data_IF_879922863423
#
_entry.id   IF_879922863423
#
_cell.length_a   1.000
_cell.length_b   1.000
_cell.length_c   1.000
_cell.angle_alpha   90.00
_cell.angle_beta   90.00
_cell.angle_gamma   90.00
#
_symmetry.space_group_name_H-M   'P 1'
#
loop_
_entity.id
_entity.type
_entity.pdbx_description
1 polymer ?
#
# COMPACT_ATOMS: atom_id res chain seq x y z
N UNK A 1 -17.91 51.19 -34.42
CA UNK A 1 -17.71 49.98 -34.54
C UNK A 1 -17.49 48.87 -33.74
N UNK A 2 -17.97 47.92 -32.95
CA UNK A 2 -18.17 47.04 -32.27
C UNK A 2 -17.16 46.34 -31.98
N UNK A 3 -16.60 45.94 -30.84
CA UNK A 3 -15.59 45.09 -30.26
C UNK A 3 -16.74 44.35 -29.80
N UNK A 4 -16.99 42.95 -29.77
CA UNK A 4 -17.87 42.16 -29.22
C UNK A 4 -16.58 41.52 -28.43
N UNK A 5 -16.54 41.93 -26.93
CA UNK A 5 -15.86 41.26 -26.17
C UNK A 5 -16.74 39.75 -26.02
N UNK A 6 -16.22 38.50 -26.33
CA UNK A 6 -16.49 37.38 -25.84
C UNK A 6 -16.15 37.03 -24.87
N UNK A 7 -17.42 36.60 -23.75
CA UNK A 7 -17.33 37.06 -22.59
C UNK A 7 -17.44 35.25 -22.25
N UNK A 8 -15.87 34.93 -22.82
CA UNK A 8 -15.47 33.61 -22.21
C UNK A 8 -15.85 33.34 -20.86
N UNK A 9 -17.12 33.28 -20.00
CA UNK A 9 -17.55 32.71 -19.34
C UNK A 9 -17.26 31.24 -19.17
N UNK A 10 -16.26 30.33 -18.92
CA UNK A 10 -16.26 29.14 -18.93
C UNK A 10 -17.36 28.86 -17.51
N UNK A 11 -18.46 28.25 -18.47
CA UNK A 11 -19.71 27.66 -17.49
C UNK A 11 -19.36 26.72 -16.43
N UNK A 12 -19.30 27.30 -15.23
CA UNK A 12 -18.87 25.96 -14.21
C UNK A 12 -20.36 25.29 -14.13
N UNK A 13 -18.93 23.98 -14.08
CA UNK A 13 -19.96 22.89 -14.24
C UNK A 13 -21.06 22.80 -12.65
N UNK A 14 -21.93 22.58 -12.74
CA UNK A 14 -22.95 22.43 -11.66
C UNK A 14 -22.64 21.25 -10.76
N UNK A 15 -22.67 21.21 -9.44
CA UNK A 15 -22.16 20.40 -8.50
C UNK A 15 -22.48 18.76 -9.00
N UNK A 16 -23.75 19.19 -9.57
CA UNK A 16 -24.41 17.57 -10.05
C UNK A 16 -23.90 17.16 -11.38
N UNK A 17 -23.53 18.39 -12.46
CA UNK A 17 -22.76 17.70 -13.16
C UNK A 17 -21.49 17.04 -12.96
N UNK A 18 -21.00 17.44 -12.41
CA UNK A 18 -19.51 16.84 -11.11
C UNK A 18 -19.39 15.91 -11.03
N UNK A 19 -19.87 15.82 -10.36
CA UNK A 19 -20.58 14.24 -9.49
C UNK A 19 -20.79 13.33 -10.19
N UNK A 20 -22.11 13.72 -11.07
CA UNK A 20 -22.39 12.78 -12.05
C UNK A 20 -21.06 11.86 -13.42
N UNK A 21 -20.11 13.33 -13.61
CA UNK A 21 -18.82 12.81 -14.91
C UNK A 21 -17.93 12.15 -13.84
N UNK A 22 -17.51 12.48 -12.60
CA UNK A 22 -16.58 11.42 -11.56
C UNK A 22 -16.93 10.46 -11.44
N UNK A 23 -18.00 10.15 -11.07
CA UNK A 23 -18.62 8.56 -10.40
C UNK A 23 -19.00 7.94 -11.43
N UNK A 24 -19.23 8.68 -12.62
CA UNK A 24 -19.37 7.46 -13.49
C UNK A 24 -18.93 6.48 -13.81
N UNK A 25 -17.09 6.07 -13.74
CA UNK A 25 -16.81 5.13 -13.95
C UNK A 25 -17.24 3.70 -12.76
N UNK A 26 -18.12 4.55 -11.79
CA UNK A 26 -18.35 3.21 -10.34
C UNK A 26 -19.92 3.22 -10.38
N UNK A 27 -20.45 3.48 -11.65
CA UNK A 27 -22.27 3.62 -11.70
C UNK A 27 -22.80 1.85 -11.33
N UNK A 28 -21.86 0.93 -11.73
CA UNK A 28 -22.18 -0.48 -11.49
C UNK A 28 -21.75 -0.74 -9.95
N UNK A 29 -21.42 -0.25 -9.74
CA UNK A 29 -20.95 -0.40 -8.12
C UNK A 29 -22.28 -0.89 -7.36
N UNK A 30 -22.10 -1.92 -6.18
CA UNK A 30 -23.26 -2.40 -5.87
C UNK A 30 -23.73 -0.86 -4.50
N UNK A 31 -22.86 -0.66 -3.52
CA UNK A 31 -23.32 0.61 -3.31
C UNK A 31 -22.07 2.12 -2.78
N UNK A 32 -22.85 3.21 -2.89
CA UNK A 32 -21.99 3.98 -2.36
C UNK A 32 -21.81 4.43 -0.95
N UNK A 33 -21.27 4.51 0.12
CA UNK A 33 -20.96 4.84 1.30
C UNK A 33 -20.79 6.06 1.41
N UNK A 34 -21.52 7.32 1.95
CA UNK A 34 -20.82 8.20 2.60
C UNK A 34 -19.89 8.72 3.47
N UNK A 35 -19.10 8.60 3.87
CA UNK A 35 -17.75 9.12 5.09
C UNK A 35 -18.44 10.58 5.91
N UNK A 36 -19.82 10.17 6.66
CA UNK A 36 -20.35 11.48 7.49
C UNK A 36 -20.05 11.56 8.49
N UNK A 37 -19.72 13.17 8.71
CA UNK A 37 -18.94 13.58 10.03
C UNK A 37 -20.01 14.17 10.18
N UNK A 38 -21.11 14.32 9.61
CA UNK A 38 -22.21 15.67 10.32
C UNK A 38 -21.57 17.31 10.31
N UNK A 39 -20.14 17.41 9.55
CA UNK A 39 -19.38 18.49 9.24
C UNK A 39 -19.94 19.16 7.56
N UNK A 40 -20.06 20.34 7.30
CA UNK A 40 -20.58 20.64 5.78
C UNK A 40 -19.99 20.37 4.76
N UNK A 41 -19.01 19.40 4.56
CA UNK A 41 -18.58 19.27 3.49
C UNK A 41 -18.61 17.57 3.36
N UNK A 42 -19.02 17.26 4.35
CA UNK A 42 -19.78 15.80 4.17
C UNK A 42 -21.26 15.48 4.09
N UNK A 43 -21.95 16.69 5.02
CA UNK A 43 -23.47 17.24 4.76
C UNK A 43 -23.95 17.51 3.07
N UNK A 44 -22.93 18.47 2.53
CA UNK A 44 -23.53 18.35 1.17
C UNK A 44 -22.95 17.27 0.20
N UNK A 45 -21.93 16.83 0.18
CA UNK A 45 -22.06 15.33 -0.30
C UNK A 45 -23.33 14.25 -0.41
N UNK A 46 -23.70 14.07 1.37
CA UNK A 46 -24.49 13.50 0.95
C UNK A 46 -25.84 13.75 0.60
N UNK A 47 -26.16 15.16 0.60
CA UNK A 47 -27.25 15.97 0.05
C UNK A 47 -27.50 15.96 -1.00
N UNK A 48 -26.40 16.05 -1.60
CA UNK A 48 -25.78 16.05 -3.60
C UNK A 48 -26.39 14.58 -4.27
N UNK A 49 -25.85 13.88 -3.26
CA UNK A 49 -25.83 12.61 -3.78
C UNK A 49 -27.20 11.39 -3.97
N UNK A 50 -28.17 12.21 -2.89
CA UNK A 50 -29.29 11.66 -2.80
C UNK A 50 -30.26 12.39 -3.52
N UNK A 51 -29.84 13.88 -3.93
CA UNK A 51 -31.03 14.52 -4.68
C UNK A 51 -30.61 13.82 -6.34
N UNK A 52 -29.07 13.35 -6.84
CA UNK A 52 -28.94 13.20 -7.54
C UNK A 52 -29.63 11.53 -7.69
N UNK A 53 -29.84 10.90 -6.73
CA UNK A 53 -31.00 9.67 -7.29
C UNK A 53 -31.97 9.31 -7.23
N UNK A 54 -32.65 10.72 -6.54
CA UNK A 54 -34.24 10.92 -7.12
C UNK A 54 -34.24 10.78 -8.91
N UNK A 55 -33.45 11.42 -9.13
CA UNK A 55 -33.54 11.90 -11.03
C UNK A 55 -32.77 10.99 -11.82
N UNK A 56 -31.79 9.55 -10.91
CA UNK A 56 -30.98 9.30 -12.39
C UNK A 56 -30.49 7.92 -11.23
N UNK A 57 -30.64 6.80 -12.01
CA UNK A 57 -30.54 5.31 -11.67
C UNK A 57 -29.30 5.37 -10.89
N UNK A 58 -28.52 4.86 -9.46
CA UNK A 58 -27.20 5.41 -8.90
C UNK A 58 -27.35 4.09 -8.06
N UNK A 59 -25.99 3.67 -8.20
CA UNK A 59 -26.06 2.67 -6.52
C UNK A 59 -26.72 3.28 -5.32
N UNK A 60 -26.80 2.23 -4.20
CA UNK A 60 -27.51 2.22 -3.15
C UNK A 60 -26.79 3.57 -2.18
N UNK A 61 -27.49 4.31 -1.78
CA UNK A 61 -26.40 5.33 -1.07
C UNK A 61 -26.48 5.07 0.39
N UNK A 62 -25.63 4.80 1.26
CA UNK A 62 -25.34 4.81 2.26
C UNK A 62 -24.71 5.74 3.36
N UNK A 63 -24.76 5.90 4.38
CA UNK A 63 -23.77 6.83 5.29
C UNK A 63 -23.29 6.01 6.45
N UNK A 64 -21.77 6.16 6.62
CA UNK A 64 -21.11 5.80 7.63
C UNK A 64 -20.36 7.19 8.79
N UNK A 65 -20.88 7.35 9.90
CA UNK A 65 -20.65 7.97 10.94
C UNK A 65 -19.16 7.47 12.08
N UNK A 66 -18.34 7.52 12.17
CA UNK A 66 -17.10 6.93 12.97
C UNK A 66 -17.08 8.09 14.12
N UNK A 67 -17.40 7.51 15.31
CA UNK A 67 -17.20 8.44 16.34
C UNK A 67 -16.65 7.97 17.40
N UNK A 68 -15.39 8.93 17.22
CA UNK A 68 -14.13 8.63 18.47
C UNK A 68 -14.02 8.66 19.68
N UNK A 69 -15.13 9.13 20.43
CA UNK A 69 -15.27 9.90 22.12
C UNK A 69 -14.25 10.22 22.82
N UNK A 70 -13.41 11.10 21.42
CA UNK A 70 -12.17 12.11 22.31
C UNK A 70 -12.82 13.18 22.89
N UNK A 71 -14.00 13.68 22.33
CA UNK A 71 -14.13 15.20 22.61
C UNK A 71 -15.67 15.06 22.98
N UNK A 72 -15.84 15.96 24.52
CA UNK A 72 -17.48 15.66 24.65
C UNK A 72 -18.65 16.29 24.03
N UNK A 73 -18.27 17.41 23.20
CA UNK A 73 -18.82 18.39 22.15
C UNK A 73 -19.01 17.34 20.95
N UNK A 74 -18.70 16.00 20.69
CA UNK A 74 -18.89 15.08 19.71
C UNK A 74 -19.99 14.01 19.83
N UNK A 75 -20.36 14.22 21.60
CA UNK A 75 -21.10 12.94 21.78
C UNK A 75 -22.59 12.76 21.23
N UNK A 76 -22.92 14.61 20.91
CA UNK A 76 -23.96 15.08 20.04
C UNK A 76 -24.42 14.67 18.50
N UNK A 77 -23.05 14.64 17.94
CA UNK A 77 -22.85 14.16 16.70
C UNK A 77 -23.84 13.13 16.06
N UNK A 78 -23.27 11.62 16.31
CA UNK A 78 -24.20 10.72 16.25
C UNK A 78 -25.54 11.21 15.88
N UNK A 79 -26.27 11.56 17.32
CA UNK A 79 -27.97 11.92 16.97
C UNK A 79 -28.81 13.01 16.06
N UNK A 80 -27.24 14.34 16.01
CA UNK A 80 -27.37 14.63 14.59
C UNK A 80 -27.66 14.22 13.25
N UNK A 81 -25.92 13.52 12.55
CA UNK A 81 -26.30 12.67 11.79
C UNK A 81 -27.34 11.80 11.49
N UNK A 82 -27.89 11.22 12.06
CA UNK A 82 -29.22 10.56 12.59
C UNK A 82 -30.14 11.19 11.86
N UNK A 83 -30.89 12.22 12.30
CA UNK A 83 -31.62 13.21 12.33
C UNK A 83 -31.19 13.57 10.56
N UNK A 84 -30.40 13.71 10.04
CA UNK A 84 -30.00 14.17 8.95
C UNK A 84 -30.04 13.03 7.76
N UNK A 85 -29.87 11.78 8.15
CA UNK A 85 -29.71 10.84 7.17
C UNK A 85 -31.36 10.32 7.46
N UNK A 86 -32.27 10.57 8.70
CA UNK A 86 -33.69 10.02 8.39
C UNK A 86 -34.15 11.73 7.13
N UNK A 87 -34.01 12.47 7.47
CA UNK A 87 -34.50 13.48 6.89
C UNK A 87 -34.32 13.26 4.90
N UNK A 88 -33.37 12.44 4.54
CA UNK A 88 -33.24 12.41 3.25
C UNK A 88 -32.85 11.13 3.10
N UNK A 89 -34.08 9.90 3.69
CA UNK A 89 -34.40 8.70 3.75
C UNK A 89 -32.81 7.53 3.51
N UNK A 90 -31.70 8.11 4.23
CA UNK A 90 -30.31 7.24 3.39
C UNK A 90 -30.29 6.49 5.22
N UNK A 91 -29.66 5.23 4.96
CA UNK A 91 -29.45 4.35 6.05
C UNK A 91 -27.63 4.60 6.39
N UNK A 92 -27.80 5.15 7.93
CA UNK A 92 -26.86 5.30 8.25
C UNK A 92 -26.19 4.11 9.26
N UNK A 93 -24.98 3.82 9.15
CA UNK A 93 -24.27 3.25 10.27
C UNK A 93 -23.17 4.09 11.25
N UNK A 94 -23.69 4.02 12.35
CA UNK A 94 -22.69 4.62 13.43
C UNK A 94 -21.85 3.52 14.09
N UNK A 95 -20.43 3.55 13.71
CA UNK A 95 -19.58 2.88 14.35
C UNK A 95 -18.38 4.05 15.45
N UNK A 96 -18.38 3.14 16.27
CA UNK A 96 -17.59 3.34 17.82
C UNK A 96 -16.80 2.85 17.96
N UNK A 97 -15.42 3.95 17.64
CA UNK A 97 -14.05 3.20 17.91
C UNK A 97 -13.25 3.91 19.16
N UNK A 98 -12.52 3.17 19.23
CA UNK A 98 -11.33 3.25 20.87
C UNK A 98 -10.22 3.51 20.04
N UNK A 99 -9.60 4.80 20.32
CA UNK A 99 -8.27 5.21 19.95
C UNK A 99 -7.62 5.35 20.72
N UNK A 100 -6.47 4.28 20.61
CA UNK A 100 -5.89 4.35 21.51
C UNK A 100 -4.38 5.26 21.51
N UNK A 101 -4.09 5.90 22.74
CA UNK A 101 -3.03 7.16 22.27
C UNK A 101 -1.50 6.44 22.25
N UNK A 102 -1.31 7.33 21.03
CA UNK A 102 0.58 6.81 20.71
C UNK A 102 1.51 8.65 20.81
N UNK A 103 2.48 8.40 19.93
CA UNK A 103 2.74 9.82 19.10
C UNK A 103 2.59 10.76 18.79
N UNK A 104 0.64 10.65 17.91
CA UNK A 104 0.43 11.31 17.75
C UNK A 104 -1.29 11.08 17.79
N UNK A 105 -2.04 11.94 18.45
CA UNK A 105 -4.10 11.39 18.37
C UNK A 105 -4.13 11.48 17.30
N UNK A 106 -4.21 12.48 16.91
CA UNK A 106 -4.63 12.94 15.36
C UNK A 106 -4.59 11.58 14.02
N UNK A 107 -2.93 11.38 13.98
CA UNK A 107 -2.65 10.20 13.58
C UNK A 107 -3.73 8.37 13.84
N UNK A 108 -3.82 8.84 14.84
CA UNK A 108 -4.44 7.28 16.25
C UNK A 108 -5.85 7.07 15.38
N UNK A 109 -6.87 8.39 15.57
CA UNK A 109 -7.83 8.72 15.50
C UNK A 109 -8.04 8.09 14.26
N UNK A 110 -7.36 9.14 12.94
CA UNK A 110 -7.29 8.67 11.53
C UNK A 110 -7.19 7.22 11.38
N UNK A 111 -6.27 6.58 12.04
CA UNK A 111 -6.38 4.95 11.64
C UNK A 111 -7.23 4.39 11.90
N UNK A 112 -8.00 4.45 13.32
CA UNK A 112 -9.02 3.59 13.84
C UNK A 112 -10.21 4.52 12.98
N UNK A 113 -10.29 5.35 12.29
CA UNK A 113 -11.34 5.66 11.43
C UNK A 113 -11.36 4.82 9.89
N UNK A 114 -10.19 4.93 9.61
CA UNK A 114 -10.12 4.09 8.45
C UNK A 114 -9.99 2.68 8.14
N UNK A 115 -9.62 1.84 9.91
CA UNK A 115 -9.77 0.28 9.67
C UNK A 115 -11.80 0.27 10.23
N UNK A 116 -12.27 1.34 10.48
CA UNK A 116 -13.60 1.61 10.89
C UNK A 116 -14.24 1.44 9.03
N UNK A 117 -13.62 1.96 8.31
CA UNK A 117 -14.38 2.19 6.91
C UNK A 117 -13.61 0.72 6.25
N UNK A 118 -12.86 0.32 6.50
CA UNK A 118 -12.40 -0.64 5.55
C UNK A 118 -12.89 -2.00 6.50
N UNK A 119 -13.92 -2.30 7.30
CA UNK A 119 -14.56 -3.29 7.81
C UNK A 119 -16.04 -2.87 7.44
N UNK A 120 -16.19 -1.78 7.03
CA UNK A 120 -18.01 -1.51 6.34
C UNK A 120 -18.09 -1.87 4.73
N UNK A 121 -16.97 -0.97 4.21
CA UNK A 121 -17.20 -1.30 3.07
C UNK A 121 -17.26 -2.82 2.31
N UNK A 122 -17.59 -3.43 1.31
CA UNK A 122 -17.29 -4.32 0.41
C UNK A 122 -17.00 -4.06 -0.16
N UNK A 123 -16.31 -6.07 -1.25
CA UNK A 123 -16.64 -5.61 -2.39
C UNK A 123 -16.91 -5.22 -3.33
N UNK A 124 -16.31 -4.38 -4.16
CA UNK A 124 -17.11 -3.44 -5.40
C UNK A 124 -17.61 -2.50 -4.75
N UNK A 125 -17.91 -2.11 -3.86
CA UNK A 125 -18.37 -0.69 -2.65
C UNK A 125 -17.33 0.45 -2.54
N UNK A 126 -17.91 1.53 -2.56
CA UNK A 126 -17.30 2.83 -2.59
C UNK A 126 -17.29 3.31 -1.44
N UNK A 127 -16.23 3.95 -1.04
CA UNK A 127 -16.35 4.88 0.48
C UNK A 127 -16.03 6.30 -0.62
N UNK A 128 -17.21 7.20 -0.54
CA UNK A 128 -17.07 9.02 -0.71
C UNK A 128 -16.75 9.72 0.18
N UNK A 129 -15.52 11.01 0.08
CA UNK A 129 -15.19 11.62 1.21
C UNK A 129 -15.45 12.82 0.81
N UNK A 130 -15.92 14.04 1.30
CA UNK A 130 -16.14 15.52 1.33
C UNK A 130 -15.14 16.26 1.45
N UNK A 131 -13.62 15.78 1.02
CA UNK A 131 -12.50 16.14 0.73
C UNK A 131 -12.47 17.12 -0.34
N UNK A 132 -12.32 18.43 -0.31
CA UNK A 132 -12.43 19.30 -1.42
C UNK A 132 -11.02 20.35 -1.90
N UNK A 133 -11.11 20.78 -2.55
CA UNK A 133 -10.05 21.90 -3.33
C UNK A 133 -9.21 22.83 -2.40
N UNK A 134 -9.64 22.93 -1.22
CA UNK A 134 -8.79 23.25 -0.45
C UNK A 134 -7.86 22.45 0.48
N UNK A 135 -8.36 21.26 0.39
CA UNK A 135 -8.08 20.45 1.52
C UNK A 135 -6.55 20.30 0.76
N UNK A 136 -6.78 19.96 -0.75
CA UNK A 136 -6.04 19.76 -1.60
C UNK A 136 -4.46 20.76 -1.32
N UNK A 137 -5.16 22.16 -1.22
CA UNK A 137 -4.03 23.19 -1.29
C UNK A 137 -3.09 22.75 0.23
N UNK A 138 -3.91 22.75 1.20
CA UNK A 138 -3.65 22.45 2.90
C UNK A 138 -2.53 21.28 2.94
N UNK A 139 -2.78 20.11 1.72
CA UNK A 139 -2.24 18.62 1.83
C UNK A 139 -0.78 19.31 1.51
N UNK A 140 -0.64 20.12 0.13
CA UNK A 140 0.17 20.19 -0.60
C UNK A 140 1.21 20.69 0.25
N UNK A 141 0.86 22.27 0.55
CA UNK A 141 1.36 23.07 1.32
C UNK A 141 2.27 22.16 2.92
N UNK A 142 1.25 21.66 3.51
CA UNK A 142 1.68 21.06 4.56
C UNK A 142 3.06 20.05 4.57
N UNK A 143 2.77 18.62 3.05
CA UNK A 143 4.04 18.27 2.64
C UNK A 143 4.98 19.08 1.97
N UNK A 144 5.16 20.01 1.07
CA UNK A 144 6.16 21.14 0.67
C UNK A 144 6.88 21.27 1.67
N UNK A 145 6.33 22.01 2.79
CA UNK A 145 7.34 22.32 3.89
C UNK A 145 7.88 21.22 4.85
N UNK A 146 7.36 20.24 4.48
CA UNK A 146 8.09 18.83 4.99
C UNK A 146 9.42 17.86 3.96
N UNK A 147 9.55 18.75 3.07
CA UNK A 147 10.61 18.27 2.05
C UNK A 147 9.69 17.05 1.13
N UNK A 148 8.88 17.07 1.15
CA UNK A 148 8.53 16.09 0.05
C UNK A 148 8.35 16.18 -1.23
N UNK A 149 9.33 15.18 -1.71
CA UNK A 149 9.17 14.70 -3.40
C UNK A 149 7.85 14.46 -4.11
N UNK A 150 7.94 14.53 -5.64
CA UNK A 150 6.82 14.51 -6.54
C UNK A 150 5.28 13.48 -5.97
N UNK A 151 5.70 12.58 -5.46
CA UNK A 151 4.46 11.46 -4.67
C UNK A 151 4.17 12.59 -3.74
N UNK A 152 4.82 13.34 -3.03
CA UNK A 152 4.03 13.69 -1.92
C UNK A 152 3.50 15.03 -2.16
N UNK A 153 4.44 15.42 -3.21
CA UNK A 153 3.32 16.71 -4.10
C UNK A 153 2.06 16.67 -4.62
N UNK A 154 1.82 15.09 -4.80
CA UNK A 154 0.22 14.95 -5.99
C UNK A 154 -0.71 15.18 -4.60
N UNK A 155 0.08 15.38 -3.18
CA UNK A 155 -1.26 15.40 -2.57
C UNK A 155 -2.54 14.27 -1.76
N UNK A 156 -3.02 14.70 -2.28
CA UNK A 156 -4.60 13.59 -1.93
C UNK A 156 -5.15 12.68 -3.33
N UNK A 157 -4.66 11.72 -3.58
CA UNK A 157 -5.30 11.22 -5.41
C UNK A 157 -7.04 10.78 -5.08
N UNK A 158 -7.60 11.54 -6.25
CA UNK A 158 -8.83 11.34 -6.27
C UNK A 158 -9.38 9.59 -5.89
N UNK A 159 -8.91 8.86 -6.46
CA UNK A 159 -9.09 7.12 -6.19
C UNK A 159 -8.06 6.44 -5.32
N UNK A 160 -8.40 5.82 -4.21
CA UNK A 160 -7.29 4.83 -3.96
C UNK A 160 -8.45 3.37 -3.25
N UNK A 161 -7.51 2.27 -3.52
CA UNK A 161 -8.19 1.31 -2.64
C UNK A 161 -7.97 1.66 -1.08
N UNK A 162 -9.37 0.69 -0.67
CA UNK A 162 -9.54 0.64 0.46
C UNK A 162 -10.04 -0.88 0.95
N UNK A 163 -9.50 -1.77 1.69
CA UNK A 163 -9.67 -3.18 2.45
C UNK A 163 -9.62 -3.67 0.54
N UNK A 164 -11.45 -4.16 0.75
CA UNK A 164 -11.74 -4.85 -0.59
C UNK A 164 -12.55 -3.88 -1.40
N UNK A 165 -12.47 -2.41 -1.11
CA UNK A 165 -13.30 -1.54 -1.78
C UNK A 165 -12.85 -0.10 -2.68
N UNK A 166 -13.12 0.76 -2.90
CA UNK A 166 -12.50 1.79 -2.98
C UNK A 166 -12.55 3.03 -2.60
N UNK A 167 -11.66 3.75 -2.05
CA UNK A 167 -11.86 5.63 -1.55
C UNK A 167 -12.30 6.41 -2.65
N UNK A 168 -13.06 7.36 -2.85
CA UNK A 168 -13.41 7.97 -3.88
C UNK A 168 -13.47 9.59 -3.20
N UNK A 169 -12.67 10.60 -3.90
CA UNK A 169 -13.18 11.84 -3.17
C UNK A 169 -13.18 12.75 -4.56
N UNK A 170 -14.57 12.88 -4.38
CA UNK A 170 -15.56 13.42 -6.00
C UNK A 170 -15.36 14.93 -5.41
N UNK A 171 -15.52 15.85 -4.41
CA UNK A 171 -15.36 17.13 -4.39
C UNK A 171 -14.08 18.15 -4.53
N UNK A 172 -12.90 17.05 -5.30
CA UNK A 172 -11.26 17.65 -5.13
C UNK A 172 -11.06 19.02 -5.90
N UNK A 173 -12.26 18.85 -6.82
CA UNK A 173 -12.25 20.35 -7.51
C UNK A 173 -12.92 21.52 -7.64
N UNK A 174 -13.58 20.86 -5.92
CA UNK A 174 -15.16 22.01 -5.50
C UNK A 174 -14.14 22.84 -4.09
N UNK A 175 -14.30 24.17 -4.68
CA UNK A 175 -14.19 24.98 -3.26
C UNK A 175 -14.82 24.97 -2.22
N UNK A 176 -14.40 25.08 -0.97
CA UNK A 176 -14.76 25.54 0.62
C UNK A 176 -16.38 26.19 0.01
N UNK A 177 -15.94 27.35 -0.69
CA UNK A 177 -17.00 28.96 -0.45
C UNK A 177 -18.00 28.01 -1.58
N UNK A 178 -18.04 27.12 -2.66
CA UNK A 178 -18.77 26.86 -3.25
C UNK A 178 -20.18 26.11 -2.54
N UNK A 179 -19.36 25.07 -1.75
CA UNK A 179 -19.90 23.89 -0.65
C UNK A 179 -20.54 24.71 0.18
N UNK A 180 -20.21 25.76 0.89
CA UNK A 180 -21.26 26.83 1.69
C UNK A 180 -22.47 27.28 0.87
N UNK A 181 -22.27 27.98 -0.56
CA UNK A 181 -23.22 28.27 -1.19
C UNK A 181 -23.80 27.55 -1.33
N UNK A 182 -23.97 25.82 -1.68
CA UNK A 182 -24.58 24.95 -1.81
C UNK A 182 -25.68 24.88 -0.67
N UNK A 183 -24.71 24.65 0.68
CA UNK A 183 -25.23 24.42 1.69
C UNK A 183 -26.29 25.55 2.51
N UNK A 184 -26.08 26.67 1.88
CA UNK A 184 -27.44 28.14 2.17
C UNK A 184 -28.32 27.78 1.27
N UNK A 185 -27.81 27.83 0.07
CA UNK A 185 -29.27 27.30 -1.23
C UNK A 185 -30.28 26.54 -0.77
N UNK A 186 -29.55 25.53 -0.58
CA UNK A 186 -30.62 24.02 0.29
C UNK A 186 -31.10 23.87 1.88
N UNK A 187 -30.91 25.25 2.66
CA UNK A 187 -31.07 25.42 4.17
C UNK A 187 -30.24 24.21 5.05
N UNK A 188 -29.30 23.58 4.63
CA UNK A 188 -28.63 22.20 5.02
C UNK A 188 -28.10 22.75 6.55
N UNK A 189 -28.47 22.18 7.39
CA UNK A 189 -27.62 22.35 8.46
C UNK A 189 -26.33 20.79 8.96
N UNK A 190 -25.36 21.61 9.50
CA UNK A 190 -24.20 20.90 9.69
C UNK A 190 -23.31 21.33 11.65
N UNK A 191 -22.44 20.71 11.60
CA UNK A 191 -22.10 20.71 12.91
C UNK A 191 -20.78 20.96 12.63
N UNK A 192 -20.17 21.90 13.92
CA UNK A 192 -18.63 22.74 13.35
C UNK A 192 -17.72 22.11 14.89
N UNK A 193 -16.96 21.41 14.29
CA UNK A 193 -16.06 20.64 14.99
C UNK A 193 -14.94 21.51 15.95
N UNK A 194 -15.19 22.08 17.49
CA UNK A 194 -14.58 22.86 17.88
C UNK A 194 -12.97 22.77 17.82
N UNK A 195 -12.59 21.92 17.75
CA UNK A 195 -11.03 21.19 17.65
C UNK A 195 -10.25 21.74 16.07
N UNK A 196 -11.51 22.36 15.14
CA UNK A 196 -10.86 23.09 13.76
C UNK A 196 -10.52 24.50 14.09
N UNK A 197 -10.49 24.70 15.48
CA UNK A 197 -10.21 26.49 15.91
C UNK A 197 -8.56 26.24 16.59
N UNK A 198 -8.44 24.83 17.06
CA UNK A 198 -6.73 25.03 17.58
C UNK A 198 -5.86 25.19 16.46
N UNK A 199 -4.85 26.15 16.57
CA UNK A 199 -3.84 26.83 15.90
C UNK A 199 -2.46 25.46 16.20
N UNK A 200 -2.95 25.05 17.23
CA UNK A 200 -1.18 23.71 17.69
C UNK A 200 -1.44 22.57 16.22
N UNK A 201 -2.41 22.36 15.76
CA UNK A 201 -3.23 21.40 14.46
C UNK A 201 -1.95 22.23 13.69
N UNK A 202 -0.72 21.66 12.90
CA UNK A 202 -0.25 22.20 11.51
C UNK A 202 -1.36 22.63 10.46
N UNK A 203 -2.57 21.18 10.14
CA UNK A 203 -3.50 22.13 9.13
C UNK A 203 -4.39 23.15 9.29
N UNK A 204 -4.70 22.85 11.00
CA UNK A 204 -5.43 24.63 11.17
C UNK A 204 -4.51 25.50 11.22
N UNK A 205 -3.42 25.54 11.42
CA UNK A 205 -2.61 26.70 11.31
C UNK A 205 -2.18 27.03 9.49
N UNK A 206 -2.34 26.35 9.08
CA UNK A 206 -2.35 26.53 7.64
C UNK A 206 -3.23 27.00 6.80
N UNK A 207 -4.27 26.63 7.22
CA UNK A 207 -6.12 26.68 7.16
C UNK A 207 -6.41 27.90 7.24
N UNK A 208 -6.34 28.75 8.57
CA UNK A 208 -6.55 29.67 9.53
C UNK A 208 -5.62 31.17 9.58
N UNK A 209 -4.33 30.57 8.92
CA UNK A 209 -3.57 32.03 8.64
C UNK A 209 -3.04 31.69 7.86
N UNK A 210 -2.25 30.85 7.12
CA UNK A 210 -1.30 30.83 6.03
C UNK A 210 -2.53 30.93 4.53
N UNK A 211 -3.13 29.84 4.46
CA UNK A 211 -3.71 30.34 3.52
C UNK A 211 -4.93 31.58 3.07
N UNK A 212 -5.12 31.69 4.17
CA UNK A 212 -5.96 33.63 3.82
C UNK A 212 -4.90 34.70 3.68
N UNK A 213 -3.38 34.50 4.13
CA UNK A 213 -2.29 35.56 4.28
C UNK A 213 -1.73 35.31 2.56
N UNK A 214 -1.51 34.74 2.13
CA UNK A 214 -1.63 34.38 1.18
C UNK A 214 -2.50 34.78 -0.48
N UNK A 215 -3.90 34.15 -0.24
CA UNK A 215 -4.80 34.91 -0.14
C UNK A 215 -5.19 36.32 -0.65
N UNK A 216 -4.75 36.99 0.14
CA UNK A 216 -5.09 38.37 0.12
C UNK A 216 -4.10 38.85 -1.20
N UNK A 217 -2.72 38.53 -0.92
CA UNK A 217 -1.76 38.37 -2.37
C UNK A 217 -2.01 38.03 -3.65
N UNK A 218 -2.37 36.96 -3.21
CA UNK A 218 -2.92 35.69 -4.49
C UNK A 218 -4.31 35.16 -4.12
N UNK A 219 -4.98 36.14 -4.81
CA UNK A 219 -6.71 35.44 -4.67
C UNK A 219 -7.34 34.22 -5.03
N UNK A 220 -6.36 33.64 -6.58
CA UNK A 220 -6.41 31.68 -6.49
C UNK A 220 -5.41 30.74 -6.06
N UNK A 221 -4.72 31.67 -5.09
CA UNK A 221 -3.89 30.68 -4.22
C UNK A 221 -3.81 29.08 -4.36
N UNK A 222 -5.54 28.77 -3.61
CA UNK A 222 -6.00 27.96 -3.08
C UNK A 222 -6.13 26.90 -4.89
N UNK A 223 -6.42 27.96 -5.69
CA UNK A 223 -6.69 26.68 -6.64
C UNK A 223 -5.60 26.68 -7.70
N UNK A 224 -4.29 27.56 -7.35
CA UNK A 224 -3.57 27.31 -8.17
C UNK A 224 -2.40 26.09 -7.26
N UNK A 225 -2.28 25.98 -5.88
CA UNK A 225 -1.85 25.06 -5.09
C UNK A 225 -2.68 23.42 -5.64
N UNK A 226 -3.51 23.82 -5.78
CA UNK A 226 -4.56 22.45 -5.99
C UNK A 226 -4.78 21.41 -7.45
N UNK A 227 -4.24 23.13 -8.49
CA UNK A 227 -3.69 22.46 -9.96
C UNK A 227 -2.01 22.22 -9.84
N UNK A 228 -1.43 22.52 -9.03
CA UNK A 228 0.38 22.39 -8.63
C UNK A 228 0.05 20.85 -8.30
N UNK A 229 -0.88 20.51 -7.02
CA UNK A 229 -0.98 19.19 -7.03
C UNK A 229 -1.19 18.13 -7.96
N UNK A 230 -2.31 18.32 -8.85
CA UNK A 230 -2.90 17.76 -9.95
C UNK A 230 -1.39 17.18 -10.96
N UNK A 231 -0.79 18.45 -11.40
CA UNK A 231 0.63 18.41 -12.18
C UNK A 231 1.52 16.93 -11.60
N UNK A 232 1.46 17.58 -10.45
CA UNK A 232 2.18 16.43 -9.81
C UNK A 232 1.72 14.86 -9.78
N UNK A 233 0.26 15.05 -9.54
CA UNK A 233 -0.25 13.62 -9.69
C UNK A 233 0.31 12.88 -11.14
N UNK A 234 0.08 13.60 -12.45
CA UNK A 234 0.40 13.34 -13.81
C UNK A 234 2.00 13.38 -13.71
N UNK A 235 3.05 14.01 -13.40
CA UNK A 235 4.26 13.82 -13.17
C UNK A 235 4.54 12.21 -12.36
N UNK A 236 3.87 11.80 -11.38
CA UNK A 236 4.08 10.87 -10.47
C UNK A 236 3.58 9.48 -11.52
N UNK A 237 2.57 9.63 -12.34
CA UNK A 237 2.20 8.25 -13.09
C UNK A 237 2.90 8.25 -14.14
N UNK A 238 3.57 9.09 -14.82
CA UNK A 238 4.25 9.16 -15.37
C UNK A 238 5.77 8.17 -15.11
N UNK A 239 6.45 9.04 -14.21
CA UNK A 239 7.28 8.20 -13.13
C UNK A 239 6.96 6.59 -12.76
N UNK A 240 5.91 6.71 -12.32
CA UNK A 240 5.54 4.95 -11.84
C UNK A 240 5.59 4.32 -13.15
N UNK A 241 4.82 4.55 -14.28
CA UNK A 241 5.13 3.97 -15.94
C UNK A 241 6.45 4.00 -15.99
N UNK A 242 7.58 4.55 -16.49
CA UNK A 242 8.96 4.53 -16.33
C UNK A 242 9.33 3.48 -15.45
N UNK A 243 8.74 3.22 -14.63
CA UNK A 243 9.86 2.54 -13.38
C UNK A 243 9.40 1.15 -13.85
N UNK A 244 8.03 0.85 -13.89
CA UNK A 244 7.79 -0.18 -14.47
C UNK A 244 7.96 -1.12 -16.09
N UNK A 245 8.54 0.04 -16.72
CA UNK A 245 9.33 -0.46 -18.08
C UNK A 245 10.63 -1.00 -17.12
N UNK A 246 11.10 -0.14 -16.45
CA UNK A 246 12.63 -0.33 -16.32
C UNK A 246 12.73 -1.44 -15.16
N UNK A 247 11.55 -1.61 -14.35
CA UNK A 247 11.70 -3.17 -13.75
C UNK A 247 11.68 -4.15 -14.86
N UNK A 248 11.15 -4.60 -15.58
CA UNK A 248 10.15 -5.55 -16.40
C UNK A 248 11.41 -6.48 -16.43
N UNK A 249 12.92 -5.86 -17.29
CA UNK A 249 13.56 -6.66 -17.55
C UNK A 249 14.46 -7.28 -16.35
N UNK A 250 14.24 -6.19 -15.41
CA UNK A 250 15.01 -6.77 -14.04
C UNK A 250 14.07 -7.82 -13.09
N UNK A 251 12.74 -7.93 -13.37
CA UNK A 251 12.09 -9.01 -12.52
C UNK A 251 12.08 -10.18 -13.37
N UNK A 252 12.25 -9.81 -14.66
CA UNK A 252 12.52 -11.65 -15.19
C UNK A 252 14.04 -12.60 -14.68
N UNK A 253 13.59 -13.98 -15.01
CA UNK A 253 14.76 -14.52 -15.08
C UNK A 253 15.27 -15.05 -13.52
N UNK A 254 14.30 -15.34 -12.60
CA UNK A 254 15.03 -16.18 -11.53
C UNK A 254 15.27 -17.40 -11.33
N UNK A 255 16.64 -18.45 -11.59
CA UNK A 255 16.44 -19.73 -11.53
C UNK A 255 16.13 -20.12 -9.97
N UNK A 256 16.08 -19.24 -9.05
CA UNK A 256 15.36 -19.62 -7.69
C UNK A 256 13.84 -19.24 -7.58
N UNK A 257 12.99 -19.52 -8.37
CA UNK A 257 11.84 -19.04 -7.96
C UNK A 257 10.89 -19.73 -7.11
N UNK A 258 11.42 -20.90 -6.97
CA UNK A 258 10.45 -21.71 -6.06
C UNK A 258 11.33 -21.06 -4.19
N UNK A 259 11.73 -20.13 -4.37
CA UNK A 259 12.26 -18.96 -3.20
C UNK A 259 10.95 -17.85 -2.83
N UNK A 260 10.33 -17.46 -3.83
CA UNK A 260 8.85 -17.30 -3.58
C UNK A 260 9.22 -15.71 -2.90
N UNK A 261 10.42 -15.46 -2.83
CA UNK A 261 10.53 -13.92 -2.39
C UNK A 261 11.29 -12.54 -3.71
N UNK A 262 10.26 -11.68 -3.17
CA UNK A 262 10.71 -10.45 -4.51
C UNK A 262 12.33 -10.06 -4.86
N UNK A 263 12.40 -10.58 -6.08
CA UNK A 263 14.11 -9.96 -6.79
C UNK A 263 13.85 -9.12 -7.77
N UNK A 264 15.19 -8.48 -7.91
CA UNK A 264 15.70 -8.16 -9.05
C UNK A 264 17.07 -8.29 -9.63
N UNK A 265 17.43 -8.46 -11.40
CA UNK A 265 18.27 -8.65 -11.43
C UNK A 265 19.25 -7.48 -11.34
N UNK A 266 20.99 -7.31 -11.44
CA UNK A 266 21.48 -5.98 -11.31
C UNK A 266 21.44 -5.72 -12.57
N UNK A 267 21.51 -6.54 -13.66
CA UNK A 267 22.30 -5.94 -14.92
C UNK A 267 21.88 -4.89 -15.78
N UNK A 268 20.10 -4.91 -15.69
CA UNK A 268 19.41 -4.12 -16.50
C UNK A 268 19.32 -2.70 -15.52
N UNK A 269 19.21 -3.00 -14.56
CA UNK A 269 19.35 -1.80 -13.15
C UNK A 269 21.19 -1.29 -13.75
N UNK A 270 21.60 -1.62 -13.58
CA UNK A 270 23.03 -1.13 -13.64
C UNK A 270 23.12 -0.06 -15.28
N UNK A 271 22.44 -0.50 -16.13
CA UNK A 271 22.18 0.74 -17.56
C UNK A 271 21.37 1.70 -17.19
N UNK A 272 20.77 1.69 -16.13
CA UNK A 272 20.04 2.90 -15.52
C UNK A 272 20.67 3.62 -15.07
N UNK A 273 20.20 5.27 -15.72
CA UNK A 273 20.79 6.36 -14.82
C UNK A 273 20.53 6.07 -12.94
N UNK A 274 21.36 6.75 -12.41
CA UNK A 274 20.61 6.44 -10.81
C UNK A 274 19.61 7.56 -10.66
N UNK A 275 19.21 8.21 -11.22
CA UNK A 275 17.71 8.73 -11.00
C UNK A 275 16.68 7.98 -11.44
N UNK A 276 16.90 7.05 -13.00
CA UNK A 276 15.74 5.58 -13.03
C UNK A 276 16.21 4.99 -12.30
N UNK A 277 17.08 4.32 -11.68
CA UNK A 277 17.45 3.30 -10.27
C UNK A 277 16.37 3.77 -9.42
N UNK A 278 17.22 4.54 -8.65
CA UNK A 278 15.95 5.32 -7.54
C UNK A 278 14.71 5.26 -7.53
N UNK A 279 14.12 5.91 -8.85
CA UNK A 279 12.96 5.91 -8.90
C UNK A 279 12.26 4.40 -9.33
N UNK A 280 12.76 3.41 -10.03
CA UNK A 280 12.29 2.12 -10.05
C UNK A 280 12.14 1.35 -9.02
N UNK A 281 13.35 1.63 -8.09
CA UNK A 281 13.35 1.24 -6.78
C UNK A 281 12.40 1.60 -5.70
N UNK A 282 12.04 2.62 -5.64
CA UNK A 282 10.97 3.10 -4.95
C UNK A 282 9.09 2.55 -5.14
N UNK A 283 9.75 2.28 -6.87
CA UNK A 283 8.08 1.63 -7.29
C UNK A 283 8.00 0.41 -6.64
N UNK A 284 9.13 -0.41 -6.78
CA UNK A 284 9.24 -1.97 -6.46
C UNK A 284 9.05 -2.36 -4.84
N UNK A 285 10.00 -0.76 -4.19
CA UNK A 285 9.62 -0.80 -2.66
C UNK A 285 8.38 -0.71 -1.88
N UNK A 286 7.87 0.46 -2.42
CA UNK A 286 5.89 0.32 -2.19
C UNK A 286 5.24 -0.35 -1.51
N UNK A 287 5.63 -1.61 -2.19
CA UNK A 287 4.68 -2.44 -1.92
C UNK A 287 5.11 -3.62 -0.73
N UNK A 288 6.76 -3.29 -0.22
CA UNK A 288 7.36 -4.03 0.20
C UNK A 288 7.97 -3.49 1.58
N UNK A 289 7.85 -2.25 1.96
CA UNK A 289 8.59 -1.24 2.65
C UNK A 289 8.39 0.22 2.55
N UNK A 290 8.37 0.68 4.18
CA UNK A 290 8.70 2.53 3.69
C UNK A 290 9.71 2.97 2.58
N UNK A 291 9.42 3.95 1.80
CA UNK A 291 10.09 4.31 0.88
C UNK A 291 11.32 4.63 1.57
N UNK A 292 12.47 5.02 1.12
CA UNK A 292 13.64 5.10 1.66
C UNK A 292 14.22 6.50 1.46
N UNK A 293 14.15 7.07 2.91
CA UNK A 293 14.95 8.54 2.53
C UNK A 293 16.03 9.35 2.14
N UNK A 294 16.28 10.05 1.72
CA UNK A 294 17.75 10.36 1.20
C UNK A 294 18.98 10.22 1.90
N UNK A 295 19.27 9.56 3.08
CA UNK A 295 20.28 8.91 3.72
C UNK A 295 20.38 7.67 3.78
N UNK A 296 19.10 7.10 3.14
CA UNK A 296 18.99 5.63 2.86
C UNK A 296 20.23 4.71 2.14
N UNK A 297 20.06 5.68 0.52
CA UNK A 297 20.14 5.57 -0.73
C UNK A 297 21.86 4.80 -0.91
N UNK A 298 22.67 5.12 0.11
CA UNK A 298 24.06 4.30 0.33
C UNK A 298 24.04 3.02 0.81
N UNK A 299 22.88 2.44 0.47
CA UNK A 299 22.86 0.91 1.17
C UNK A 299 22.65 0.27 -0.36
N UNK A 300 21.83 1.70 -1.06
CA UNK A 300 21.49 0.54 -2.46
C UNK A 300 23.23 0.64 -3.59
N UNK A 301 24.03 1.71 -2.99
CA UNK A 301 24.79 1.97 -4.04
C UNK A 301 25.48 1.07 -3.38
N UNK A 302 26.28 0.11 -1.88
CA UNK A 302 26.95 -0.81 -1.48
C UNK A 302 26.03 -2.00 -2.09
N UNK A 303 24.96 -2.45 -2.48
CA UNK A 303 24.19 -3.70 -3.12
C UNK A 303 24.83 -3.51 -4.32
N UNK A 304 24.57 -2.74 -4.90
CA UNK A 304 24.81 -2.54 -6.59
C UNK A 304 26.46 -2.51 -6.96
N UNK A 305 27.41 -1.88 -6.08
CA UNK A 305 28.34 -1.66 -6.65
C UNK A 305 29.41 -2.97 -5.94
N UNK A 306 29.09 -3.59 -4.72
CA UNK A 306 29.55 -5.11 -4.20
C UNK A 306 30.64 -6.25 -5.28
N UNK A 307 31.49 -6.29 -4.99
CA UNK A 307 32.19 -7.48 -5.03
C UNK A 307 31.35 -8.77 -5.22
N UNK A 308 31.83 -9.88 -5.98
CA UNK A 308 30.80 -10.84 -6.32
C UNK A 308 30.84 -12.19 -5.42
N UNK A 309 31.98 -11.65 -4.47
CA UNK A 309 32.00 -12.64 -3.19
C UNK A 309 31.36 -12.37 -2.40
N UNK A 310 31.13 -10.80 -1.71
CA UNK A 310 30.56 -9.93 -0.98
C UNK A 310 29.19 -10.38 -0.42
N UNK A 311 28.56 -9.86 0.19
CA UNK A 311 27.30 -10.47 0.79
C UNK A 311 26.52 -9.26 1.75
N UNK A 312 26.46 -7.87 1.07
CA UNK A 312 26.30 -6.73 1.23
C UNK A 312 24.71 -6.86 1.86
N UNK A 313 24.40 -6.20 2.55
CA UNK A 313 22.90 -5.93 3.10
C UNK A 313 22.94 -4.56 3.31
N UNK A 314 20.96 -4.03 3.06
CA UNK A 314 20.42 -2.52 3.12
C UNK A 314 19.46 -3.02 3.83
N UNK A 315 18.61 -2.72 5.08
CA UNK A 315 17.92 -3.07 6.12
C UNK A 315 17.20 -1.57 5.80
N UNK A 316 16.05 -2.59 5.86
CA UNK A 316 14.91 -1.09 5.48
C UNK A 316 14.31 -1.43 6.74
N UNK A 317 12.80 -0.65 6.88
CA UNK A 317 11.71 -1.42 7.36
C UNK A 317 10.91 -2.48 7.00
N UNK A 318 10.45 -3.58 8.40
CA UNK A 318 10.58 -4.95 7.96
C UNK A 318 10.99 -6.15 7.47
N UNK A 319 12.14 -5.79 7.06
CA UNK A 319 13.17 -6.29 5.82
C UNK A 319 14.66 -5.85 5.61
N UNK A 320 14.87 -6.56 4.64
CA UNK A 320 16.24 -6.15 4.22
C UNK A 320 16.70 -6.77 3.18
N UNK A 321 17.24 -5.82 1.82
CA UNK A 321 17.40 -5.97 0.73
C UNK A 321 18.91 -7.16 0.92
N UNK A 322 19.62 -8.44 0.44
CA UNK A 322 20.54 -8.80 0.00
C UNK A 322 20.65 -9.55 -1.53
N UNK A 323 22.02 -8.97 -1.65
CA UNK A 323 22.96 -9.44 -2.86
C UNK A 323 23.12 -10.78 -2.95
N UNK A 324 22.72 -11.57 -3.56
CA UNK A 324 23.32 -12.79 -3.81
C UNK A 324 23.53 -13.20 -5.89
N UNK A 325 24.81 -13.01 -6.04
CA UNK A 325 24.99 -13.21 -7.45
C UNK A 325 25.01 -11.83 -8.29
N UNK A 326 24.04 -11.98 -8.98
CA UNK A 326 23.77 -10.57 -9.99
C UNK A 326 22.36 -10.60 -10.24
N UNK A 327 21.64 -10.75 -8.62
CA UNK A 327 20.51 -10.22 -8.14
C UNK A 327 20.50 -9.50 -6.47
N UNK A 328 19.33 -9.20 -6.52
CA UNK A 328 19.09 -8.52 -4.70
C UNK A 328 17.71 -9.25 -4.69
N UNK A 329 17.47 -9.58 -3.58
CA UNK A 329 16.56 -10.06 -2.77
C UNK A 329 15.77 -9.51 -1.86
N UNK A 330 14.46 -9.38 -1.60
CA UNK A 330 13.96 -8.89 -0.43
C UNK A 330 13.50 -9.65 0.67
N UNK A 331 14.13 -9.85 1.94
CA UNK A 331 13.91 -10.48 2.83
C UNK A 331 12.72 -9.59 3.82
N UNK A 332 11.98 -10.08 4.04
CA UNK A 332 11.31 -10.22 4.73
C UNK A 332 11.62 -10.25 6.82
N UNK A 333 11.35 -9.67 7.52
CA UNK A 333 11.58 -10.02 9.04
C UNK A 333 11.33 -11.68 9.11
N UNK A 334 10.03 -12.01 9.34
CA UNK A 334 9.99 -13.72 9.09
C UNK A 334 10.60 -14.56 8.58
N UNK A 335 11.06 -13.78 7.15
CA UNK A 335 12.07 -14.40 6.78
C UNK A 335 13.89 -14.80 7.36
N UNK A 336 13.94 -13.81 8.03
CA UNK A 336 15.02 -13.54 8.78
C UNK A 336 15.29 -14.23 10.39
N UNK A 337 14.33 -14.84 10.83
CA UNK A 337 13.88 -15.32 11.65
C UNK A 337 14.59 -16.75 11.59
N UNK A 338 14.96 -17.45 12.42
CA UNK A 338 15.89 -18.91 12.49
C UNK A 338 14.64 -19.73 12.34
N UNK A 339 14.95 -20.81 11.84
CA UNK A 339 14.33 -22.09 11.52
C UNK A 339 14.60 -23.10 12.96
N UNK A 340 13.47 -23.66 12.93
CA UNK A 340 13.19 -24.78 14.12
C UNK A 340 13.99 -25.99 14.26
N UNK A 341 14.28 -27.09 15.12
CA UNK A 341 15.43 -27.85 15.07
C UNK A 341 14.93 -28.91 14.03
N UNK A 342 15.42 -29.91 13.97
CA UNK A 342 15.26 -31.23 13.43
C UNK A 342 13.56 -31.77 13.40
N UNK A 343 12.91 -32.19 12.27
CA UNK A 343 11.65 -32.61 12.41
C UNK A 343 11.20 -33.99 11.92
N UNK A 344 11.20 -35.07 12.61
CA UNK A 344 10.70 -36.23 12.10
C UNK A 344 9.26 -36.67 11.39
N UNK A 345 9.66 -36.84 10.08
CA UNK A 345 8.62 -37.26 9.12
C UNK A 345 7.91 -38.58 9.38
N UNK A 346 7.29 -38.94 9.98
CA UNK A 346 6.83 -40.78 10.04
C UNK A 346 6.28 -41.14 8.53
N UNK A 347 5.28 -40.05 8.16
CA UNK A 347 4.66 -40.57 6.99
C UNK A 347 4.59 -39.55 5.79
N UNK A 348 5.40 -40.07 5.00
CA UNK A 348 5.58 -39.03 3.73
C UNK A 348 4.80 -38.92 2.62
N UNK A 349 3.63 -39.72 3.15
CA UNK A 349 2.41 -39.46 1.69
C UNK A 349 1.98 -38.26 2.14
N UNK A 350 2.07 -37.50 3.58
CA UNK A 350 1.14 -36.59 3.71
C UNK A 350 1.93 -35.19 4.00
N UNK A 351 1.56 -34.12 3.64
CA UNK A 351 2.74 -32.51 3.89
C UNK A 351 3.23 -32.64 4.77
N UNK A 352 4.23 -32.49 5.05
CA UNK A 352 4.84 -32.27 6.45
C UNK A 352 4.76 -30.53 6.57
N UNK A 353 4.57 -29.79 7.56
CA UNK A 353 4.69 -28.82 7.69
C UNK A 353 5.90 -28.38 8.82
N UNK A 354 6.34 -27.28 8.58
CA UNK A 354 7.61 -26.50 9.35
C UNK A 354 7.36 -25.65 9.85
N UNK A 355 7.84 -25.85 11.41
CA UNK A 355 7.58 -24.60 12.10
C UNK A 355 7.92 -23.58 11.64
N UNK A 356 8.13 -22.45 11.25
CA UNK A 356 8.26 -20.94 10.77
C UNK A 356 9.40 -21.24 9.63
N UNK A 357 9.06 -22.42 8.86
CA UNK A 357 9.85 -22.68 7.37
C UNK A 357 8.54 -23.21 6.47
N UNK A 358 7.16 -22.87 6.23
CA UNK A 358 6.45 -23.35 5.35
C UNK A 358 6.31 -24.92 4.97
N UNK A 359 5.84 -25.59 4.79
CA UNK A 359 5.87 -26.96 4.21
C UNK A 359 6.46 -27.66 3.53
N UNK A 360 5.89 -29.06 3.22
CA UNK A 360 7.11 -29.98 2.62
C UNK A 360 6.59 -31.38 2.06
N UNK A 361 6.25 -31.16 0.47
CA UNK A 361 5.72 -32.29 -0.21
C UNK A 361 6.61 -33.51 -0.54
N UNK A 362 6.69 -34.78 -0.52
CA UNK A 362 7.29 -35.59 -0.69
C UNK A 362 7.01 -36.12 -2.53
N UNK A 363 7.49 -36.33 -3.52
CA UNK A 363 6.61 -37.23 -4.71
C UNK A 363 7.86 -37.84 -4.88
N UNK A 364 7.13 -38.99 -5.26
CA UNK A 364 7.94 -40.05 -5.91
C UNK A 364 8.07 -41.44 -5.00
N UNK A 365 8.55 -42.43 -5.10
CA UNK A 365 9.07 -43.26 -3.81
C UNK A 365 9.57 -43.08 -2.89
N UNK A 366 8.82 -42.91 -1.56
CA UNK A 366 10.08 -42.73 -0.42
C UNK A 366 11.39 -43.41 0.18
N UNK A 367 12.01 -43.02 0.27
CA UNK A 367 13.18 -43.66 0.94
C UNK A 367 12.74 -44.52 2.22
N UNK A 368 13.43 -45.81 2.02
CA UNK A 368 12.73 -47.08 2.94
C UNK A 368 13.69 -46.67 4.22
N UNK A 369 13.15 -46.31 5.77
CA UNK A 369 13.90 -45.73 6.40
C UNK A 369 12.90 -44.98 7.59
N UNK A 370 13.68 -44.36 9.15
CA UNK A 370 13.35 -43.45 9.81
C UNK A 370 13.72 -42.39 8.81
N UNK A 371 12.70 -41.36 8.25
CA UNK A 371 13.11 -39.91 7.74
C UNK A 371 12.74 -38.71 8.56
N UNK A 372 13.69 -38.07 8.29
CA UNK A 372 14.03 -36.70 9.25
C UNK A 372 14.65 -35.22 8.55
N UNK A 373 13.56 -34.46 8.54
CA UNK A 373 13.92 -33.09 7.85
C UNK A 373 14.86 -32.48 9.05
N UNK A 374 16.26 -32.39 8.28
CA UNK A 374 17.42 -31.44 9.23
C UNK A 374 17.58 -29.73 8.43
N UNK A 375 17.99 -29.27 9.11
CA UNK A 375 19.03 -28.25 8.55
C UNK A 375 20.41 -27.60 8.32
N UNK A 376 20.85 -27.24 7.58
CA UNK A 376 22.36 -26.84 7.37
C UNK A 376 23.08 -26.48 8.46
N UNK A 377 24.13 -27.50 9.14
CA UNK A 377 24.91 -26.92 10.24
C UNK A 377 26.20 -26.65 9.24
N UNK A 378 26.56 -27.52 8.23
CA UNK A 378 28.19 -27.21 7.81
C UNK A 378 28.79 -28.85 7.64
N UNK A 379 29.19 -28.88 6.91
CA UNK A 379 30.29 -29.90 7.10
C UNK A 379 29.39 -31.56 6.39
N UNK A 380 28.08 -31.30 5.78
CA UNK A 380 27.03 -32.11 5.31
C UNK A 380 27.82 -32.88 4.18
N UNK A 381 27.85 -33.97 3.71
CA UNK A 381 28.51 -34.56 2.93
C UNK A 381 27.15 -35.32 1.85
N UNK A 382 27.24 -35.84 0.71
CA UNK A 382 25.83 -36.61 -0.11
C UNK A 382 26.58 -37.33 -1.46
N UNK A 383 25.83 -38.39 -1.24
CA UNK A 383 26.18 -39.53 -2.49
C UNK A 383 25.29 -38.65 -3.41
N UNK A 384 25.55 -38.32 -4.81
CA UNK A 384 25.11 -37.80 -5.75
C UNK A 384 25.40 -39.01 -6.77
N UNK A 385 24.21 -39.35 -7.62
CA UNK A 385 24.26 -40.69 -8.60
C UNK A 385 25.47 -40.28 -9.80
N UNK A 386 26.79 -41.29 -10.25
CA UNK A 386 27.28 -41.14 -11.17
C UNK A 386 28.49 -39.93 -10.35
N UNK A 387 28.37 -39.62 -9.88
CA UNK A 387 29.44 -38.11 -9.32
C UNK A 387 30.50 -38.60 -7.74
N UNK A 388 29.95 -39.73 -6.77
CA UNK A 388 29.94 -40.39 -5.96
C UNK A 388 30.11 -39.03 -4.72
N UNK A 389 30.66 -39.17 -3.19
CA UNK A 389 30.42 -38.49 -1.79
C UNK A 389 30.67 -36.79 -2.14
N UNK A 390 30.07 -35.90 -2.34
CA UNK A 390 30.29 -34.47 -2.24
C UNK A 390 30.03 -33.88 -1.43
N UNK A 391 30.75 -32.51 -0.86
CA UNK A 391 30.48 -31.70 -0.15
C UNK A 391 29.15 -30.73 -0.43
N UNK A 392 28.21 -30.45 0.30
CA UNK A 392 27.29 -29.93 -0.09
C UNK A 392 27.23 -28.77 -0.22
N UNK A 393 27.93 -27.80 0.26
CA UNK A 393 28.24 -26.72 0.18
C UNK A 393 29.03 -26.41 -1.41
N UNK A 394 29.40 -27.29 -1.52
CA UNK A 394 30.15 -27.18 -2.73
C UNK A 394 28.54 -27.31 -4.32
N UNK A 395 27.60 -28.40 -3.62
CA UNK A 395 26.79 -28.76 -4.77
C UNK A 395 25.58 -27.42 -4.96
N UNK A 396 25.52 -26.80 -3.38
CA UNK A 396 24.60 -25.33 -3.48
C UNK A 396 25.03 -24.36 -4.24
N UNK A 397 26.62 -24.10 -4.41
CA UNK A 397 27.33 -23.24 -5.11
C UNK A 397 27.39 -23.47 -7.02
N UNK A 398 27.63 -24.81 -6.93
CA UNK A 398 27.08 -25.17 -8.20
C UNK A 398 25.54 -25.03 -8.79
N UNK A 399 24.59 -25.45 -8.39
CA UNK A 399 23.05 -24.95 -7.97
C UNK A 399 22.59 -23.20 -7.71
N UNK A 400 23.99 -22.85 -7.77
CA UNK A 400 23.55 -21.20 -7.69
C UNK A 400 22.43 -20.84 -6.68
N UNK A 401 22.42 -21.95 -5.49
CA UNK A 401 21.27 -21.46 -4.57
C UNK A 401 22.16 -20.18 -3.46
N UNK A 402 21.21 -18.92 -3.30
CA UNK A 402 21.63 -17.71 -2.68
C UNK A 402 22.14 -18.63 -0.86
N UNK A 403 23.12 -17.91 -0.40
CA UNK A 403 23.70 -17.62 0.97
C UNK A 403 22.91 -18.03 1.50
N UNK A 404 21.75 -16.95 1.82
CA UNK A 404 20.59 -16.73 2.89
C UNK A 404 19.87 -17.57 3.27
N UNK A 405 19.67 -18.34 1.45
CA UNK A 405 18.22 -19.44 2.00
C UNK A 405 19.23 -20.72 2.36
N UNK A 406 20.32 -20.85 2.01
CA UNK A 406 20.84 -22.41 2.55
C UNK A 406 21.00 -22.62 3.56
N UNK A 407 20.35 -21.50 4.76
CA UNK A 407 20.30 -22.22 6.48
C UNK A 407 18.83 -22.34 6.64
N UNK A 408 17.72 -22.08 6.12
CA UNK A 408 16.52 -22.32 5.76
C UNK A 408 16.09 -23.57 4.88
N UNK A 409 17.12 -23.99 3.97
CA UNK A 409 16.68 -25.25 3.00
C UNK A 409 16.33 -26.44 3.53
N UNK A 410 15.34 -27.30 3.41
CA UNK A 410 15.08 -28.20 4.04
C UNK A 410 15.85 -29.48 3.14
N UNK A 411 16.47 -30.37 4.44
CA UNK A 411 17.64 -31.65 3.94
C UNK A 411 16.77 -32.31 4.21
N UNK A 412 16.50 -33.75 3.02
CA UNK A 412 15.81 -34.83 3.54
C UNK A 412 17.24 -35.98 4.58
N UNK A 413 16.91 -36.07 5.25
CA UNK A 413 17.63 -37.62 5.96
C UNK A 413 16.56 -39.10 5.73
N UNK A 414 17.47 -39.74 5.88
CA UNK A 414 16.89 -41.37 5.98
C UNK A 414 18.00 -42.43 6.75
N UNK A 415 18.05 -42.94 7.68
CA UNK A 415 18.63 -43.17 8.98
C UNK A 415 19.87 -42.90 9.28
N UNK A 416 19.75 -41.29 9.42
CA UNK A 416 20.85 -40.29 9.41
C UNK A 416 21.85 -39.84 7.76
N UNK A 417 21.79 -40.68 6.57
CA UNK A 417 22.20 -39.87 5.73
C UNK A 417 21.18 -38.86 5.00
N UNK A 418 21.95 -37.85 4.25
CA UNK A 418 21.52 -36.87 3.47
C UNK A 418 20.75 -37.69 2.41
N UNK A 419 20.06 -37.71 1.73
CA UNK A 419 19.08 -38.39 0.51
C UNK A 419 18.41 -37.26 -0.36
N UNK A 420 18.13 -36.07 0.08
CA UNK A 420 17.51 -35.01 -0.61
C UNK A 420 17.63 -33.63 -0.26
N UNK A 421 17.61 -32.75 -1.07
CA UNK A 421 17.72 -31.46 -0.95
C UNK A 421 16.14 -30.82 -1.85
N UNK A 422 15.48 -29.84 -0.58
CA UNK A 422 14.37 -29.57 -1.20
C UNK A 422 14.35 -28.30 -2.44
N UNK A 423 13.61 -28.61 -3.45
CA UNK A 423 13.46 -27.74 -4.62
C UNK A 423 14.95 -28.13 -5.19
N UNK A 424 15.63 -29.03 -5.53
CA UNK A 424 16.89 -28.94 -6.18
C UNK A 424 16.78 -31.02 -6.35
N UNK A 425 15.96 -31.41 -7.52
CA UNK A 425 15.86 -32.34 -7.88
C UNK A 425 17.19 -33.30 -8.45
N UNK A 426 18.04 -32.78 -8.78
CA UNK A 426 19.41 -33.07 -9.06
C UNK A 426 20.37 -33.60 -7.94
N UNK A 427 19.69 -33.02 -6.76
CA UNK A 427 20.48 -33.46 -5.64
C UNK A 427 19.88 -34.20 -4.41
N UNK A 428 19.61 -35.76 -5.52
CA UNK A 428 18.63 -36.32 -4.94
C UNK A 428 19.07 -37.82 -4.95
N UNK A 429 18.85 -38.53 -4.01
CA UNK A 429 19.97 -39.85 -4.01
C UNK A 429 19.24 -41.09 -4.88
N UNK A 430 17.68 -41.02 -4.85
CA UNK A 430 16.81 -42.12 -5.12
C UNK A 430 15.43 -41.07 -6.53
N UNK A 431 14.37 -41.87 -6.42
CA UNK A 431 13.35 -41.80 -7.36
C UNK A 431 12.15 -40.67 -6.96
N UNK A 432 13.42 -39.67 -5.79
CA UNK A 432 12.22 -39.31 -5.25
C UNK A 432 12.44 -37.65 -5.34
N UNK A 433 11.47 -36.67 -5.27
CA UNK A 433 11.59 -35.08 -5.35
C UNK A 433 11.38 -34.71 -4.08
N UNK A 434 11.95 -33.93 -3.30
CA UNK A 434 11.49 -33.05 -2.13
C UNK A 434 11.27 -31.64 -2.49
N UNK A 435 9.75 -31.27 -2.07
CA UNK A 435 9.32 -30.10 -2.85
C UNK A 435 8.88 -29.34 -1.42
N UNK A 436 9.69 -28.36 -1.85
CA UNK A 436 9.34 -27.10 -0.14
C UNK A 436 8.93 -26.03 -0.99
N UNK A 437 7.38 -25.89 -0.38
CA UNK A 437 6.46 -24.39 -0.34
C UNK A 437 7.44 -23.66 1.04
N UNK A 438 8.27 -22.54 0.18
CA UNK A 438 8.97 -21.57 1.39
C UNK A 438 7.92 -20.95 2.57
N UNK A 439 7.87 -20.51 4.06
CA UNK A 439 6.93 -19.42 4.03
C UNK A 439 5.98 -18.64 3.35
N UNK A 440 4.89 -18.33 3.53
CA UNK A 440 4.42 -17.25 2.32
C UNK A 440 4.98 -16.09 2.42
N UNK A 441 5.55 -15.09 1.05
CA UNK A 441 5.81 -13.70 1.15
C UNK A 441 4.00 -13.39 1.10
#
# INVERSE_FOLDING_TARGET
MLAGILDFRSARMSLDSLLLSRLAPWRSSSAWWVAFSGGLDSTVLLHALTRLSERQALPVIRAIHVHHGLQAAGDDWPAHCQRVCDQLGVTLEIVRVRVVPGASLERAARDARYQAFSACVGEGELLLTGQHRDDQAETLLFRLLRGAGVRGLAAMPDVRSMGRGSLVRPLLEVSRAELEDYARANGLAWVEDPSNQQLEYSRNFLRRQVLPLLQQRWPRAASSLARTAALMAEAQHLLDELAQQDLAAAQAGSDCRWLNLPSLALAPLRELTSARQRNALRHWLAGLTLAPDENHWAGWECLRDAKPDATPRWRLEGGELQRSGERVWWLPDGWLASVGGPVDWPDPSVELQLPGNGSLRLEGAPPIGRLQIRYRSGGEVMAVSGRGRRDLKRLLNEAVVPAFARKRLPLLYCNGELVAVANLPQLSAGRCALNWCAPGC
#
